data_IF_715868427153
#
_entry.id   IF_715868427153
#
_cell.length_a   1.000
_cell.length_b   1.000
_cell.length_c   1.000
_cell.angle_alpha   90.00
_cell.angle_beta   90.00
_cell.angle_gamma   90.00
#
_symmetry.space_group_name_H-M   'P 1'
#
loop_
_entity.id
_entity.type
_entity.pdbx_description
1 polymer ?
#
# COMPACT_ATOMS: atom_id res chain seq x y z
N UNK A 1 -0.91 -1.05 26.88
CA UNK A 1 -0.32 -0.91 25.47
C UNK A 1 -1.96 0.09 25.50
N UNK A 2 -1.77 1.29 24.29
CA UNK A 2 -2.73 2.15 23.55
C UNK A 2 -2.73 2.55 22.24
N UNK A 3 -3.74 2.58 21.55
CA UNK A 3 -3.39 2.91 20.21
C UNK A 3 -4.67 2.76 18.89
N UNK A 4 -4.69 3.38 18.27
CA UNK A 4 -5.61 3.27 17.03
C UNK A 4 -5.30 1.38 16.27
N UNK A 5 -6.29 0.87 15.54
CA UNK A 5 -5.66 -0.04 14.95
C UNK A 5 -7.35 -0.24 13.78
N UNK A 6 -6.46 -0.20 12.18
CA UNK A 6 -7.51 -0.65 11.40
C UNK A 6 -8.09 -2.49 11.35
N UNK A 7 -9.52 -2.42 10.97
CA UNK A 7 -9.60 -3.64 10.47
C UNK A 7 -10.42 -3.75 9.61
N UNK A 8 -10.08 -4.95 8.24
CA UNK A 8 -10.07 -4.99 6.99
C UNK A 8 -11.18 -6.58 7.45
N UNK A 9 -12.10 -6.89 6.05
CA UNK A 9 -13.19 -7.96 6.53
C UNK A 9 -13.56 -8.01 4.51
N UNK A 10 -12.86 -8.78 4.39
CA UNK A 10 -13.33 -9.65 3.07
C UNK A 10 -13.64 -10.87 3.34
N UNK A 11 -14.87 -11.15 2.30
CA UNK A 11 -15.21 -12.50 1.85
C UNK A 11 -15.66 -12.39 0.45
N UNK A 12 -15.48 -13.54 -0.01
CA UNK A 12 -15.81 -14.04 -1.52
C UNK A 12 -15.15 -15.48 -2.41
N UNK A 13 -15.59 -15.70 -3.09
CA UNK A 13 -15.07 -16.37 -4.43
C UNK A 13 -13.84 -16.02 -4.94
N UNK A 14 -12.75 -15.81 -4.70
CA UNK A 14 -11.18 -15.19 -5.64
C UNK A 14 -10.52 -16.09 -5.51
N UNK A 15 -9.15 -15.94 -6.36
CA UNK A 15 -7.72 -16.32 -5.99
C UNK A 15 -6.62 -15.72 -6.09
N UNK A 16 -6.63 -14.96 -4.51
CA UNK A 16 -5.46 -14.05 -4.63
C UNK A 16 -4.38 -14.67 -5.24
N UNK A 17 -3.94 -15.23 -4.99
CA UNK A 17 -2.44 -16.04 -5.43
C UNK A 17 -1.92 -16.26 -6.88
N UNK A 18 -2.85 -15.53 -7.47
CA UNK A 18 -2.66 -14.88 -9.06
C UNK A 18 -2.63 -13.58 -9.47
N UNK A 19 -2.41 -12.76 -8.71
CA UNK A 19 -2.39 -11.11 -8.08
C UNK A 19 -1.45 -11.09 -7.14
N UNK A 20 -0.49 -9.85 -7.56
CA UNK A 20 -0.06 -8.91 -6.68
C UNK A 20 -0.81 -7.92 -6.56
N UNK A 21 -0.19 -6.99 -5.61
CA UNK A 21 -0.93 -5.98 -5.25
C UNK A 21 -0.36 -4.97 -4.33
N UNK A 22 -0.82 -3.74 -3.98
CA UNK A 22 -0.26 -2.87 -3.22
C UNK A 22 -1.54 -2.34 -2.37
N UNK A 23 -1.55 -2.66 -1.03
CA UNK A 23 -2.79 -2.31 -0.26
C UNK A 23 -2.11 -1.40 0.84
N UNK A 24 -3.25 -0.27 1.04
CA UNK A 24 -3.08 1.03 2.26
C UNK A 24 -4.03 1.17 2.90
N UNK A 25 -3.92 1.30 3.96
CA UNK A 25 -4.51 1.87 5.02
C UNK A 25 -4.37 3.05 5.67
N UNK A 26 -4.55 4.42 5.61
CA UNK A 26 -4.11 5.37 6.47
C UNK A 26 -5.24 5.67 7.19
N UNK A 27 -4.84 6.21 8.37
CA UNK A 27 -5.75 6.99 9.21
C UNK A 27 -5.16 8.32 9.40
N UNK A 28 -5.85 9.86 9.28
CA UNK A 28 -5.36 11.21 8.86
C UNK A 28 -5.56 11.78 10.13
N UNK A 29 -4.59 12.81 10.17
CA UNK A 29 -5.14 13.66 11.84
C UNK A 29 -6.13 14.60 11.64
N UNK A 30 -6.83 14.76 10.41
CA UNK A 30 -8.16 15.27 10.33
C UNK A 30 -9.29 14.65 10.96
N UNK A 31 -9.03 13.29 10.95
CA UNK A 31 -10.18 12.45 11.36
C UNK A 31 -10.74 11.56 10.21
N UNK A 32 -9.82 11.93 8.95
CA UNK A 32 -10.43 11.09 8.18
C UNK A 32 -9.79 9.87 7.28
N UNK A 33 -10.28 8.86 7.01
CA UNK A 33 -9.56 7.85 6.86
C UNK A 33 -9.76 7.40 5.04
N UNK A 34 -8.45 6.80 4.51
CA UNK A 34 -8.11 6.62 3.13
C UNK A 34 -7.57 4.76 2.66
N UNK A 35 -8.36 3.93 2.61
CA UNK A 35 -8.20 2.80 1.75
C UNK A 35 -7.98 2.70 0.22
N UNK A 36 -7.02 2.25 -0.03
CA UNK A 36 -6.54 2.07 -1.52
C UNK A 36 -5.72 0.69 -2.15
N UNK A 37 -6.49 -0.15 -3.05
CA UNK A 37 -5.50 -1.29 -3.26
C UNK A 37 -5.18 -0.66 -4.91
N UNK A 38 -3.79 -1.26 -5.33
CA UNK A 38 -3.49 -1.22 -6.73
C UNK A 38 -3.36 -3.10 -6.90
N UNK A 39 -4.12 -3.60 -8.20
CA UNK A 39 -3.81 -4.88 -8.37
C UNK A 39 -3.19 -4.87 -9.74
N UNK A 40 -2.22 -5.78 -9.78
CA UNK A 40 -1.28 -6.79 -10.93
C UNK A 40 -1.58 -7.97 -11.07
N UNK A 41 -1.23 -8.19 -12.50
CA UNK A 41 -1.73 -9.81 -13.10
C UNK A 41 -0.07 -10.03 -12.83
N UNK A 42 0.13 -12.04 -12.85
CA UNK A 42 1.68 -12.01 -12.32
C UNK A 42 3.05 -11.62 -13.32
N UNK A 43 2.43 -10.86 -14.87
CA UNK A 43 3.20 -10.30 -15.30
C UNK A 43 3.51 -9.01 -15.09
N UNK A 44 2.80 -8.57 -13.70
CA UNK A 44 3.08 -7.01 -13.60
C UNK A 44 2.15 -5.77 -14.26
N UNK A 45 1.16 -6.39 -15.25
CA UNK A 45 0.18 -5.84 -15.53
C UNK A 45 -0.89 -4.75 -14.44
N UNK A 46 -1.40 -3.89 -14.74
CA UNK A 46 -1.89 -2.93 -13.42
C UNK A 46 -3.23 -3.71 -14.21
N UNK A 47 -4.20 -3.84 -13.33
CA UNK A 47 -5.81 -4.56 -13.43
C UNK A 47 -6.48 -3.69 -13.31
N UNK A 48 -6.22 -3.04 -11.78
CA UNK A 48 -7.48 -2.09 -10.96
C UNK A 48 -6.50 -1.31 -9.77
N UNK A 49 -6.43 -0.46 -10.06
CA UNK A 49 -6.50 0.75 -8.49
C UNK A 49 -7.90 1.60 -8.47
N UNK A 50 -8.38 1.51 -7.25
CA UNK A 50 -9.42 1.99 -6.48
C UNK A 50 -8.78 1.92 -5.05
N UNK A 51 -10.34 2.77 -4.47
CA UNK A 51 -10.16 2.32 -3.24
C UNK A 51 -11.38 3.25 -2.28
N UNK A 52 -11.11 3.91 -1.26
CA UNK A 52 -12.59 4.71 -0.46
C UNK A 52 -11.51 5.76 0.46
N UNK A 53 -11.95 7.04 0.14
CA UNK A 53 -12.34 8.58 0.92
C UNK A 53 -12.99 8.25 1.99
N UNK A 54 -12.77 8.08 3.36
CA UNK A 54 -14.04 8.25 4.38
C UNK A 54 -13.28 9.57 5.48
N UNK A 55 -14.95 10.41 5.21
CA UNK A 55 -14.20 12.24 5.70
C UNK A 55 -14.56 11.96 7.55
N UNK A 56 -13.94 12.72 7.96
CA UNK A 56 -14.14 12.80 9.86
C UNK A 56 -15.68 13.04 10.18
N UNK A 57 -17.03 13.35 8.78
CA UNK A 57 -18.23 13.00 9.49
C UNK A 57 -18.75 11.53 9.15
N UNK A 58 -17.75 10.40 8.80
CA UNK A 58 -18.21 9.01 8.31
C UNK A 58 -18.62 8.65 6.66
N UNK A 59 -18.68 10.35 6.40
CA UNK A 59 -18.94 10.09 4.82
C UNK A 59 -17.66 9.16 3.65
N UNK A 60 -18.28 8.13 3.19
CA UNK A 60 -17.51 7.33 2.41
C UNK A 60 -17.75 7.65 0.82
N UNK A 61 -16.60 8.18 0.21
CA UNK A 61 -16.56 8.85 -1.23
C UNK A 61 -15.58 7.65 -2.02
N UNK A 62 -15.91 7.11 -3.01
CA UNK A 62 -15.11 5.95 -3.74
C UNK A 62 -13.99 6.60 -4.92
N UNK A 63 -12.48 6.48 -5.01
CA UNK A 63 -11.68 6.84 -5.41
C UNK A 63 -10.94 5.76 -6.35
N UNK A 64 -10.96 6.32 -7.84
CA UNK A 64 -10.65 5.74 -8.39
C UNK A 64 -9.63 6.31 -9.18
N UNK A 65 -8.95 5.73 -10.50
CA UNK A 65 -7.71 5.89 -11.15
C UNK A 65 -7.12 7.58 -11.51
N UNK A 66 -8.64 8.18 -11.83
CA UNK A 66 -8.78 9.85 -12.03
C UNK A 66 -8.66 10.33 -10.82
N UNK A 67 -9.07 10.05 -9.64
CA UNK A 67 -8.84 10.78 -8.21
C UNK A 67 -7.65 10.31 -7.56
N UNK A 68 -6.70 9.19 -7.97
CA UNK A 68 -5.58 8.98 -6.99
C UNK A 68 -4.51 8.57 -8.33
N UNK A 69 -3.23 8.90 -7.63
CA UNK A 69 -2.20 8.32 -8.37
C UNK A 69 -1.04 7.81 -7.10
N UNK A 70 -0.28 6.53 -7.61
CA UNK A 70 0.22 6.11 -6.25
C UNK A 70 2.13 5.81 -7.16
N UNK A 71 2.86 6.98 -6.61
CA UNK A 71 3.64 6.98 -6.98
C UNK A 71 5.23 6.28 -5.89
N UNK A 72 5.85 4.79 -6.52
CA UNK A 72 7.05 4.20 -5.61
C UNK A 72 8.35 5.61 -5.38
N UNK A 73 8.64 5.74 -4.39
CA UNK A 73 9.35 7.21 -4.24
C UNK A 73 10.94 6.62 -3.58
N UNK A 74 10.56 5.49 -2.74
CA UNK A 74 11.85 4.50 -2.77
C UNK A 74 12.10 3.23 -1.89
N UNK A 75 13.26 2.35 -2.50
CA UNK A 75 12.91 1.06 -2.34
C UNK A 75 13.95 0.43 -1.27
N UNK A 76 13.28 -0.60 -0.75
CA UNK A 76 14.09 -1.55 0.03
C UNK A 76 13.89 -2.70 -0.26
N UNK A 77 15.51 -3.25 -0.02
CA UNK A 77 15.36 -5.21 -0.47
C UNK A 77 15.86 -5.45 0.16
N UNK A 78 15.14 -7.02 0.42
CA UNK A 78 15.34 -7.86 1.88
C UNK A 78 16.78 -8.26 1.63
N UNK A 79 17.75 -8.34 2.67
CA UNK A 79 18.54 -9.20 2.46
C UNK A 79 18.85 -10.64 2.85
N UNK A 80 17.24 -11.22 3.25
CA UNK A 80 17.21 -12.31 3.09
C UNK A 80 16.73 -13.05 1.98
N UNK A 81 15.50 -12.43 1.42
CA UNK A 81 14.80 -12.96 0.02
C UNK A 81 15.56 -12.36 -1.20
N UNK A 82 16.09 -11.39 -0.78
CA UNK A 82 16.54 -10.72 -2.05
C UNK A 82 15.46 -9.79 -2.81
N UNK A 83 14.45 -9.94 -2.25
CA UNK A 83 13.12 -9.27 -2.81
C UNK A 83 13.20 -7.60 -2.84
N UNK A 84 13.15 -6.99 -3.80
CA UNK A 84 12.67 -5.16 -3.96
C UNK A 84 11.30 -4.90 -3.40
N UNK A 85 11.30 -3.94 -2.48
CA UNK A 85 10.00 -3.97 -2.10
C UNK A 85 9.96 -1.95 -2.36
N UNK A 86 8.66 -1.41 -2.96
CA UNK A 86 8.61 0.11 -2.79
C UNK A 86 8.43 0.34 -1.32
N UNK A 87 9.36 0.57 -0.78
CA UNK A 87 8.76 0.60 1.09
C UNK A 87 8.06 2.19 1.07
N UNK A 88 8.72 3.16 0.19
CA UNK A 88 8.44 4.66 0.36
C UNK A 88 7.39 5.20 -0.92
N UNK A 89 6.35 5.79 -0.45
CA UNK A 89 5.51 6.29 -2.14
C UNK A 89 4.85 7.80 -1.61
N UNK A 90 4.61 8.42 -2.73
CA UNK A 90 4.02 9.55 -2.86
C UNK A 90 2.41 9.24 -3.43
N UNK A 91 1.91 9.54 -2.78
CA UNK A 91 0.06 9.56 -3.17
C UNK A 91 -0.40 11.04 -3.38
N UNK A 92 -1.24 11.40 -4.33
CA UNK A 92 -2.12 11.97 -4.86
C UNK A 92 -3.39 11.41 -4.64
N UNK A 93 -3.99 12.49 -3.77
CA UNK A 93 -5.52 12.52 -3.41
C UNK A 93 -6.54 13.38 -3.30
N UNK A 94 -7.62 14.04 -3.43
CA UNK A 94 -8.71 14.58 -3.67
C UNK A 94 -8.11 15.57 -2.45
N UNK A 95 -7.78 15.19 -1.20
CA UNK A 95 -7.67 16.06 -0.36
C UNK A 95 -6.62 17.00 -0.19
N UNK A 96 -5.43 16.68 -1.00
CA UNK A 96 -3.42 16.81 -1.38
C UNK A 96 -3.16 15.87 -1.53
N UNK A 97 -1.40 16.01 -1.53
CA UNK A 97 -0.81 15.31 -2.35
C UNK A 97 -0.14 14.54 -0.75
N UNK A 98 -0.08 13.49 -0.23
CA UNK A 98 0.75 12.96 0.61
C UNK A 98 1.89 12.06 0.55
N UNK A 99 3.23 11.84 1.58
CA UNK A 99 4.01 10.72 1.03
C UNK A 99 3.88 9.92 2.62
N UNK A 100 4.31 8.96 2.45
CA UNK A 100 4.53 7.59 3.28
C UNK A 100 5.76 6.84 3.24
N UNK A 101 6.24 7.22 4.82
CA UNK A 101 7.49 6.64 4.85
C UNK A 101 7.31 5.63 6.05
N UNK A 102 7.99 4.60 5.89
CA UNK A 102 7.98 3.36 6.45
C UNK A 102 8.49 3.45 8.00
N UNK A 103 7.74 3.02 9.10
CA UNK A 103 8.05 2.75 10.42
C UNK A 103 9.17 2.45 10.61
N UNK A 104 9.58 1.33 10.18
CA UNK A 104 10.50 0.47 9.67
C UNK A 104 10.75 -0.13 8.12
N UNK A 105 11.70 -0.33 7.74
CA UNK A 105 12.06 0.06 6.67
C UNK A 105 11.95 -2.26 6.38
N UNK A 106 12.31 -2.90 7.34
CA UNK A 106 13.00 -3.90 7.36
C UNK A 106 11.41 -5.22 7.81
N UNK A 107 10.75 -4.87 6.89
CA UNK A 107 8.95 -5.63 7.27
C UNK A 107 8.39 -6.44 6.43
N UNK A 108 9.45 -7.12 5.43
CA UNK A 108 8.77 -8.07 5.89
C UNK A 108 8.70 -9.16 6.17
N UNK A 109 7.61 -10.01 5.68
CA UNK A 109 7.11 -11.60 6.20
C UNK A 109 7.20 -12.48 5.37
N UNK A 110 8.04 -13.39 5.95
CA UNK A 110 7.73 -14.85 5.10
C UNK A 110 7.10 -15.79 5.34
N UNK A 111 6.19 -15.70 4.14
CA UNK A 111 4.82 -16.80 4.62
C UNK A 111 4.60 -17.77 3.48
N UNK A 112 5.74 -18.16 3.34
CA UNK A 112 6.08 -19.26 2.25
C UNK A 112 5.10 -20.80 2.93
N UNK A 113 5.29 -21.01 4.42
CA UNK A 113 4.88 -22.13 4.95
C UNK A 113 3.60 -21.67 5.41
N UNK A 114 2.68 -20.73 4.80
CA UNK A 114 1.41 -20.87 5.15
C UNK A 114 0.25 -19.74 4.23
N UNK A 115 0.93 -19.01 3.53
CA UNK A 115 0.15 -18.30 2.43
C UNK A 115 0.63 -18.53 1.46
N UNK A 116 1.61 -19.26 1.21
CA UNK A 116 2.35 -19.56 -0.25
C UNK A 116 3.32 -18.08 -0.75
N UNK A 117 3.41 -16.73 0.24
CA UNK A 117 4.04 -15.64 -0.62
C UNK A 117 4.84 -14.76 0.26
N UNK A 118 5.68 -13.97 -0.25
CA UNK A 118 6.58 -13.18 0.59
C UNK A 118 5.45 -11.74 0.50
N UNK A 119 5.57 -11.00 1.81
CA UNK A 119 5.01 -9.58 1.72
C UNK A 119 5.83 -8.87 2.63
N UNK A 120 5.32 -7.60 2.56
CA UNK A 120 5.97 -6.70 3.21
C UNK A 120 4.65 -5.68 3.83
N UNK A 121 5.24 -5.68 5.14
CA UNK A 121 3.51 -5.45 5.96
C UNK A 121 4.31 -4.53 7.29
N UNK A 122 4.34 -3.29 6.86
CA UNK A 122 4.49 -1.80 7.78
C UNK A 122 3.63 -1.07 7.90
N UNK A 123 3.55 -0.44 9.13
CA UNK A 123 3.24 0.50 9.48
C UNK A 123 4.27 1.68 8.91
N UNK A 124 3.40 3.09 8.23
CA UNK A 124 4.12 4.14 7.50
C UNK A 124 3.58 5.21 8.40
N UNK A 125 4.21 6.71 8.81
CA UNK A 125 4.24 7.41 8.81
C UNK A 125 3.48 8.35 7.42
N UNK A 126 2.52 9.66 7.53
CA UNK A 126 1.97 10.09 6.56
C UNK A 126 2.15 11.30 6.75
N UNK A 127 2.80 12.34 6.11
CA UNK A 127 3.29 13.65 5.80
C UNK A 127 2.66 14.06 4.48
N UNK A 128 2.83 15.93 4.43
CA UNK A 128 2.53 16.74 3.30
C UNK A 128 1.47 17.52 3.43
N UNK A 129 0.22 17.39 2.70
CA UNK A 129 -0.97 18.02 2.64
C UNK A 129 -2.00 18.06 4.06
N UNK A 130 -1.76 16.36 4.90
CA UNK A 130 -2.37 15.73 5.66
C UNK A 130 -1.06 14.96 6.51
N UNK A 131 -1.12 15.07 8.00
CA UNK A 131 -0.58 14.11 8.69
C UNK A 131 -1.15 12.82 8.94
N UNK A 132 -1.17 11.96 9.44
CA UNK A 132 -1.28 10.73 10.00
C UNK A 132 -0.15 9.43 10.05
N UNK A 133 -0.78 8.25 10.15
CA UNK A 133 -0.24 6.93 10.23
C UNK A 133 -0.98 6.11 9.44
N UNK A 134 -0.52 5.08 9.59
CA UNK A 134 -1.38 3.99 8.80
C UNK A 134 -0.58 2.38 8.26
N UNK A 135 -0.51 1.89 7.68
CA UNK A 135 -0.33 0.69 6.88
C UNK A 135 -0.12 0.44 5.65
N UNK A 136 1.08 -0.42 5.16
CA UNK A 136 0.89 -0.60 3.91
C UNK A 136 1.33 -2.37 3.74
N UNK A 137 0.47 -2.84 3.00
CA UNK A 137 1.14 -4.42 2.79
C UNK A 137 1.25 -4.17 1.02
N UNK A 138 2.01 -5.03 0.98
CA UNK A 138 2.60 -5.45 -0.75
C UNK A 138 2.71 -6.87 -0.47
N UNK A 139 2.17 -7.46 -1.76
CA UNK A 139 2.55 -8.94 -2.76
C UNK A 139 3.09 -9.13 -3.73
N UNK A 140 3.56 -9.89 -3.96
CA UNK A 140 3.94 -10.68 -5.40
C UNK A 140 4.86 -9.91 -6.03
N UNK A 141 5.80 -9.73 -4.93
CA UNK A 141 7.13 -8.89 -5.77
C UNK A 141 8.19 -9.94 -5.68
N UNK A 142 8.04 -10.98 -5.73
CA UNK A 142 9.18 -12.09 -5.59
C UNK A 142 8.47 -12.73 -7.50
N UNK A 143 8.11 -12.24 -8.06
CA UNK A 143 7.59 -12.48 -9.35
C UNK A 143 6.87 -11.77 -10.07
N UNK A 144 6.41 -10.49 -9.56
CA UNK A 144 6.61 -9.21 -10.54
C UNK A 144 7.39 -8.42 -10.85
N UNK A 145 7.89 -8.17 -12.61
CA UNK A 145 9.05 -7.41 -12.88
C UNK A 145 8.91 -6.04 -12.34
N UNK A 146 9.67 -5.64 -11.13
CA UNK A 146 9.72 -4.43 -10.59
C UNK A 146 9.51 -3.48 -11.49
N UNK A 147 8.66 -2.39 -10.98
CA UNK A 147 9.05 -1.15 -11.75
C UNK A 147 9.77 -0.03 -11.11
N UNK A 148 10.70 -0.06 -11.78
CA UNK A 148 11.90 0.98 -11.53
C UNK A 148 11.31 2.77 -11.34
N UNK A 149 11.78 3.00 -10.20
CA UNK A 149 11.59 4.64 -9.91
C UNK A 149 11.77 5.24 -11.01
N UNK A 150 10.70 6.27 -11.58
CA UNK A 150 11.33 7.33 -12.82
C UNK A 150 12.27 8.63 -11.73
N UNK A 151 13.42 7.71 -12.44
CA UNK A 151 14.25 9.30 -12.12
C UNK A 151 15.79 8.50 -11.25
N UNK A 152 16.45 7.63 -12.20
CA UNK A 152 17.97 7.35 -11.47
C UNK A 152 18.92 7.82 -12.78
N UNK A 153 19.23 8.95 -12.37
CA UNK A 153 20.57 9.53 -13.12
C UNK A 153 21.51 10.07 -11.76
#
# INVERSE_FOLDING_TARGET
VEGEVWFDHQWGNFEASRLAWNWFALQLDDGSSVMLYQLFDKAGKALALAGTHTGADGRSVPLDQKAVSLTPVGVWQSAESGIRYPAAWKLRLPQGDVALKPLRQDSEFNGLETTFAHYWEGGVAVSGALGGVGFVEMSGYDHVPQVQPAGGT
#
